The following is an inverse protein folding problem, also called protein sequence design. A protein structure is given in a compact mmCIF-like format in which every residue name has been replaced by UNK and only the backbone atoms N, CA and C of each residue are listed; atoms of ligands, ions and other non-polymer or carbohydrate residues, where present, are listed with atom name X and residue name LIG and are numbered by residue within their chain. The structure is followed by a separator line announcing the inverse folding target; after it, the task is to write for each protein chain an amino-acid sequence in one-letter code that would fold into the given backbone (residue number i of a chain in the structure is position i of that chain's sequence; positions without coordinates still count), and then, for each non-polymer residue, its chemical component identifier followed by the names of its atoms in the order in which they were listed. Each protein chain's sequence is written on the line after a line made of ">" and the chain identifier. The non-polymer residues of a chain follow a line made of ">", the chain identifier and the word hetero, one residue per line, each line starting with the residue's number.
data_IF_566108866372
#
_entry.id   IF_566108866372
#
_cell.length_a   1.000
_cell.length_b   1.000
_cell.length_c   1.000
_cell.angle_alpha   90.00
_cell.angle_beta   90.00
_cell.angle_gamma   90.00
#
_symmetry.space_group_name_H-M   'P 1'
#
loop_
_entity.id
_entity.type
_entity.pdbx_description
1 polymer ?
#
# COMPACT_ATOMS: atom_id res chain seq x y z
N UNK A 1 -7.06 -3.65 -27.16
CA UNK A 1 -8.13 -2.47 -26.74
C UNK A 1 -9.15 -2.64 -27.15
N UNK A 2 -9.13 -3.17 -28.87
CA UNK A 2 -10.66 -3.54 -29.41
C UNK A 2 -11.50 -4.36 -29.04
N UNK A 3 -10.89 -5.14 -28.34
CA UNK A 3 -11.77 -6.36 -27.77
C UNK A 3 -12.52 -6.09 -26.40
N UNK A 4 -11.97 -5.06 -25.94
CA UNK A 4 -12.78 -4.64 -24.32
C UNK A 4 -14.14 -4.86 -24.80
N UNK A 5 -14.34 -4.55 -25.48
CA UNK A 5 -16.07 -4.48 -25.98
C UNK A 5 -16.92 -5.58 -26.90
N UNK A 6 -15.79 -6.89 -27.03
CA UNK A 6 -16.28 -8.01 -27.48
C UNK A 6 -17.12 -8.45 -26.93
N UNK A 7 -18.40 -9.14 -27.56
CA UNK A 7 -19.80 -9.65 -26.61
C UNK A 7 -19.21 -11.17 -25.63
N UNK A 8 -18.17 -11.51 -26.28
CA UNK A 8 -17.75 -12.86 -25.32
C UNK A 8 -17.07 -12.16 -23.97
N UNK A 9 -17.69 -12.52 -22.52
CA UNK A 9 -17.07 -12.23 -21.70
C UNK A 9 -15.31 -12.57 -21.59
N UNK A 10 -15.30 -13.65 -21.78
CA UNK A 10 -13.81 -14.39 -22.09
C UNK A 10 -12.53 -13.64 -22.41
N UNK A 11 -13.33 -13.09 -23.55
CA UNK A 11 -12.53 -12.19 -24.49
C UNK A 11 -12.37 -10.93 -23.86
N UNK A 12 -13.32 -10.12 -23.15
CA UNK A 12 -13.07 -8.76 -22.96
C UNK A 12 -11.90 -9.44 -21.51
N UNK A 13 -12.34 -10.16 -20.53
CA UNK A 13 -11.46 -10.66 -19.39
C UNK A 13 -9.86 -10.90 -20.03
N UNK A 14 -9.66 -11.63 -20.92
CA UNK A 14 -8.19 -11.55 -21.84
C UNK A 14 -7.73 -10.32 -22.17
N UNK A 15 -8.11 -9.25 -22.69
CA UNK A 15 -7.93 -8.22 -23.35
C UNK A 15 -7.99 -7.10 -21.80
N UNK A 16 -8.66 -7.44 -20.61
CA UNK A 16 -8.80 -6.52 -19.84
C UNK A 16 -7.34 -7.11 -18.80
N UNK A 17 -6.85 -8.35 -18.70
CA UNK A 17 -5.36 -8.82 -18.53
C UNK A 17 -4.76 -8.51 -19.39
N UNK A 18 -4.63 -8.32 -20.00
CA UNK A 18 -3.44 -8.14 -21.49
C UNK A 18 -3.16 -6.63 -21.19
N UNK A 19 -3.91 -5.63 -20.85
CA UNK A 19 -3.70 -4.51 -20.35
C UNK A 19 -3.46 -4.36 -19.12
N UNK A 20 -3.78 -5.02 -17.97
CA UNK A 20 -3.17 -4.59 -16.66
C UNK A 20 -1.26 -4.93 -16.67
N UNK A 21 -1.21 -6.35 -17.06
CA UNK A 21 0.01 -6.54 -17.61
C UNK A 21 1.34 -5.54 -17.94
N UNK A 22 0.37 -4.77 -19.40
CA UNK A 22 1.31 -4.06 -20.27
C UNK A 22 1.31 -2.92 -19.17
N UNK A 23 0.26 -2.18 -18.69
CA UNK A 23 0.57 -0.95 -17.85
C UNK A 23 1.22 -1.21 -16.35
N UNK A 24 1.07 -2.48 -16.06
CA UNK A 24 1.86 -2.41 -15.01
C UNK A 24 3.45 -2.68 -15.17
N UNK A 25 3.48 -2.89 -16.21
CA UNK A 25 5.31 -3.60 -16.72
C UNK A 25 6.33 -2.47 -17.43
N UNK A 26 5.29 -1.61 -18.15
CA UNK A 26 5.77 -0.31 -19.17
C UNK A 26 5.24 1.15 -18.42
N UNK A 27 5.69 2.14 -18.53
CA UNK A 27 5.00 3.56 -18.76
C UNK A 27 4.71 3.82 -20.47
N UNK A 28 3.71 4.19 -20.68
CA UNK A 28 2.58 4.49 -21.52
C UNK A 28 2.13 5.25 -21.98
N UNK A 29 2.01 6.75 -20.82
CA UNK A 29 1.47 7.79 -21.19
C UNK A 29 1.11 8.37 -22.27
N UNK A 30 1.91 8.89 -23.37
CA UNK A 30 1.89 9.44 -24.54
C UNK A 30 1.00 8.92 -25.07
N UNK A 31 0.79 7.34 -25.38
CA UNK A 31 -0.23 6.39 -25.81
C UNK A 31 -1.38 6.20 -25.26
N UNK A 32 -1.36 6.59 -24.07
CA UNK A 32 -2.79 6.18 -23.10
C UNK A 32 -3.34 7.70 -23.76
N UNK A 33 -2.52 8.91 -23.59
CA UNK A 33 -3.50 9.96 -23.48
C UNK A 33 -4.30 10.06 -24.86
N UNK A 34 -4.22 9.63 -25.95
CA UNK A 34 -5.33 9.66 -26.87
C UNK A 34 -6.19 9.23 -26.98
N UNK A 35 -5.95 8.02 -26.16
CA UNK A 35 -6.70 6.82 -26.12
C UNK A 35 -7.65 6.85 -24.55
N UNK A 36 -7.32 7.67 -23.97
CA UNK A 36 -8.30 7.60 -22.51
C UNK A 36 -9.71 7.61 -22.81
N UNK A 37 -9.83 8.60 -23.13
CA UNK A 37 -11.63 8.68 -23.48
C UNK A 37 -12.46 7.01 -24.03
N UNK A 38 -11.62 6.55 -24.92
CA UNK A 38 -12.22 5.06 -25.43
C UNK A 38 -12.33 4.28 -24.39
N UNK A 39 -11.04 3.79 -23.36
CA UNK A 39 -10.25 3.11 -22.55
C UNK A 39 -11.66 3.50 -21.42
N UNK A 40 -11.34 4.81 -20.94
CA UNK A 40 -12.60 5.26 -19.77
C UNK A 40 -13.84 4.87 -20.07
N UNK A 41 -14.35 4.93 -21.76
CA UNK A 41 -15.71 4.02 -21.87
C UNK A 41 -15.72 2.86 -21.40
N UNK A 42 -14.47 2.15 -22.14
CA UNK A 42 -15.01 0.69 -22.39
C UNK A 42 -14.72 0.25 -20.27
N UNK A 43 -14.36 0.83 -19.59
CA UNK A 43 -13.74 0.26 -18.44
C UNK A 43 -15.16 0.82 -17.30
N UNK A 44 -15.72 1.92 -17.89
CA UNK A 44 -17.15 2.06 -17.65
C UNK A 44 -18.33 0.77 -17.97
N UNK A 45 -18.03 0.29 -19.29
CA UNK A 45 -18.80 -0.56 -19.62
C UNK A 45 -18.61 -1.92 -18.76
N UNK A 46 -17.57 -2.72 -18.55
CA UNK A 46 -17.10 -3.34 -17.70
C UNK A 46 -17.62 -3.39 -16.22
N UNK A 47 -17.25 -2.23 -15.59
CA UNK A 47 -18.14 -1.96 -14.33
C UNK A 47 -19.18 -2.33 -13.40
N UNK A 48 -20.56 -1.40 -15.29
CA UNK A 48 -21.22 -1.37 -14.90
C UNK A 48 -22.39 -2.84 -15.48
N UNK A 49 -21.69 -3.48 -16.55
CA UNK A 49 -22.52 -4.55 -16.86
C UNK A 49 -21.46 -5.93 -16.78
N UNK A 50 -20.02 -5.71 -16.53
CA UNK A 50 -19.26 -7.00 -16.01
C UNK A 50 -19.87 -7.11 -14.97
N UNK A 51 -19.45 -9.14 -14.96
CA UNK A 51 -19.50 -9.69 -13.47
C UNK A 51 -18.33 -9.48 -12.95
N UNK A 52 -17.72 -10.55 -11.61
CA UNK A 52 -17.26 -11.24 -11.29
C UNK A 52 -15.37 -10.68 -11.46
N UNK A 53 -14.85 -11.34 -12.15
CA UNK A 53 -13.77 -11.38 -12.81
C UNK A 53 -13.45 -10.44 -13.50
N UNK A 54 -14.24 -10.15 -14.23
CA UNK A 54 -14.21 -8.81 -15.38
C UNK A 54 -14.26 -7.14 -14.98
N UNK A 55 -15.40 -7.12 -13.37
CA UNK A 55 -14.92 -6.02 -13.02
C UNK A 55 -13.79 -6.05 -12.21
N UNK A 56 -13.39 -6.87 -11.82
CA UNK A 56 -11.95 -6.92 -10.96
C UNK A 56 -10.59 -6.45 -11.72
N UNK A 57 -10.50 -6.97 -12.81
CA UNK A 57 -9.50 -6.34 -13.84
C UNK A 57 -9.66 -5.02 -14.43
N UNK A 58 -11.02 -4.82 -14.39
CA UNK A 58 -11.67 -3.44 -14.68
C UNK A 58 -10.73 -2.15 -13.70
N UNK A 59 -11.24 -2.68 -12.21
CA UNK A 59 -10.80 -1.59 -11.31
C UNK A 59 -9.20 -2.00 -11.17
N UNK A 60 -8.93 -3.18 -11.22
CA UNK A 60 -7.23 -3.01 -11.64
C UNK A 60 -6.32 -2.08 -12.76
N UNK A 61 -7.30 -1.99 -14.03
CA UNK A 61 -6.46 -1.54 -14.93
C UNK A 61 -6.98 0.06 -15.04
N UNK A 62 -8.00 0.34 -14.66
CA UNK A 62 -8.71 1.70 -13.57
C UNK A 62 -7.13 2.01 -13.32
N UNK A 63 -7.00 1.56 -12.30
CA UNK A 63 -5.74 1.92 -11.13
C UNK A 63 -4.37 2.59 -12.14
N UNK A 64 -4.12 1.26 -12.98
CA UNK A 64 -2.89 1.36 -13.84
C UNK A 64 -3.00 2.96 -14.66
N UNK A 65 -4.37 2.97 -15.35
CA UNK A 65 -4.69 3.81 -15.95
C UNK A 65 -4.63 5.62 -15.39
N UNK A 66 -5.22 5.54 -13.95
CA UNK A 66 -4.94 6.95 -13.19
C UNK A 66 -3.68 6.89 -13.07
N UNK A 67 -2.88 6.02 -12.60
CA UNK A 67 -0.87 6.33 -12.46
C UNK A 67 -0.31 6.65 -13.76
N UNK A 68 -1.26 6.14 -14.84
CA UNK A 68 -0.25 6.54 -16.18
C UNK A 68 -0.28 8.14 -16.57
N UNK A 69 -1.96 8.56 -16.27
CA UNK A 69 -2.34 9.76 -16.45
C UNK A 69 -1.99 10.91 -15.54
N UNK A 70 -1.79 10.53 -14.39
CA UNK A 70 -1.22 11.80 -12.72
C UNK A 70 -2.37 12.13 -12.29
N UNK A 71 -1.59 12.76 -11.47
CA UNK A 71 -2.48 14.24 -11.07
C UNK A 71 -3.29 15.01 -11.54
N UNK A 72 -2.90 15.01 -13.07
CA UNK A 72 -3.49 16.34 -13.97
C UNK A 72 -5.16 16.20 -14.05
N UNK A 73 -5.64 17.04 -14.70
CA UNK A 73 -6.63 17.21 -15.16
C UNK A 73 -7.80 15.96 -16.11
N UNK A 74 -6.80 15.34 -16.41
CA UNK A 74 -7.12 14.31 -17.49
C UNK A 74 -7.63 12.86 -16.53
N UNK A 75 -6.17 12.91 -15.53
CA UNK A 75 -6.40 11.69 -14.36
C UNK A 75 -7.43 12.10 -13.44
N UNK A 76 -8.04 12.73 -13.21
CA UNK A 76 -9.21 13.43 -12.79
C UNK A 76 -10.48 13.13 -13.53
N UNK A 77 -10.29 13.35 -14.65
CA UNK A 77 -11.55 13.28 -15.06
C UNK A 77 -11.88 11.93 -15.36
N UNK A 78 -11.01 11.05 -15.61
CA UNK A 78 -11.12 9.42 -15.42
C UNK A 78 -12.04 9.11 -14.23
N UNK A 79 -10.44 9.50 -13.07
CA UNK A 79 -11.32 8.95 -11.78
C UNK A 79 -12.85 9.58 -11.32
N UNK A 80 -13.33 10.74 -11.58
CA UNK A 80 -14.57 11.22 -11.89
C UNK A 80 -15.71 10.34 -12.07
N UNK A 81 -15.45 9.86 -13.46
CA UNK A 81 -16.43 9.71 -14.18
C UNK A 81 -16.63 7.84 -13.63
N UNK A 82 -15.69 7.57 -13.36
CA UNK A 82 -15.32 5.96 -13.15
C UNK A 82 -15.84 5.57 -10.63
N UNK A 83 -15.26 6.70 -10.06
CA UNK A 83 -15.95 6.76 -9.10
C UNK A 83 -17.15 5.83 -8.83
N UNK A 84 -18.02 6.79 -9.24
CA UNK A 84 -19.17 6.57 -8.33
C UNK A 84 -19.61 4.56 -8.76
N UNK A 85 -19.13 4.37 -10.06
CA UNK A 85 -19.24 3.03 -10.38
C UNK A 85 -18.38 1.55 -9.47
N UNK A 86 -17.50 2.49 -8.74
CA UNK A 86 -16.20 1.65 -7.79
C UNK A 86 -16.85 1.69 -6.62
N UNK A 87 -17.92 2.81 -6.27
CA UNK A 87 -18.17 2.97 -4.92
C UNK A 87 -19.35 2.07 -5.10
N UNK A 88 -20.44 2.09 -6.55
CA UNK A 88 -21.86 0.84 -6.26
C UNK A 88 -21.04 -0.91 -6.47
N UNK A 89 -19.90 -1.10 -6.65
CA UNK A 89 -20.02 -2.26 -6.98
C UNK A 89 -18.85 -2.78 -5.44
N UNK A 90 -18.01 -2.11 -4.69
CA UNK A 90 -17.72 -2.10 -3.20
C UNK A 90 -18.68 -2.01 -2.13
N UNK A 91 -19.94 -1.68 -2.55
CA UNK A 91 -20.92 -1.70 -1.42
C UNK A 91 -22.07 -2.53 -1.60
N UNK A 92 -21.83 -2.69 -3.10
CA UNK A 92 -22.97 -4.10 -3.18
C UNK A 92 -22.63 -5.33 -2.69
N UNK A 93 -23.29 -6.01 -1.84
CA UNK A 93 -23.12 -7.38 -1.12
C UNK A 93 -23.30 -8.42 -2.05
N UNK A 94 -23.75 -8.24 -2.95
CA UNK A 94 -24.43 -9.54 -3.77
C UNK A 94 -23.01 -9.28 -4.84
N UNK A 95 -22.02 -8.10 -5.20
CA UNK A 95 -20.96 -8.17 -5.95
C UNK A 95 -19.99 -9.40 -5.64
N UNK A 96 -18.99 -9.81 -6.29
CA UNK A 96 -18.80 -10.41 -6.62
C UNK A 96 -17.74 -10.30 -4.97
N UNK A 97 -16.74 -11.51 -4.55
CA UNK A 97 -15.67 -10.75 -3.17
C UNK A 97 -14.61 -9.88 -3.67
N UNK A 98 -14.48 -10.99 -5.25
CA UNK A 98 -13.03 -10.37 -6.03
C UNK A 98 -12.82 -9.06 -6.71
N UNK A 99 -14.68 -8.72 -7.03
CA UNK A 99 -14.65 -7.46 -7.77
C UNK A 99 -14.98 -5.93 -6.73
N UNK A 100 -15.47 -6.67 -5.32
CA UNK A 100 -15.29 -5.70 -4.31
C UNK A 100 -14.01 -5.24 -3.77
N UNK A 101 -13.14 -6.20 -3.69
CA UNK A 101 -11.63 -6.06 -3.10
C UNK A 101 -10.93 -4.99 -4.26
N UNK A 102 -10.99 -5.45 -5.53
CA UNK A 102 -9.99 -4.71 -6.30
C UNK A 102 -10.68 -3.53 -6.34
N UNK A 103 -12.29 -2.92 -6.30
CA UNK A 103 -12.71 -1.98 -6.19
C UNK A 103 -11.97 -0.89 -4.76
N UNK A 104 -12.18 -1.80 -3.82
CA UNK A 104 -11.25 -0.89 -2.86
C UNK A 104 -10.14 -0.47 -3.08
N UNK A 105 -9.31 -1.14 -3.63
CA UNK A 105 -7.67 -0.70 -3.67
C UNK A 105 -8.20 0.17 -4.89
N UNK A 106 -8.90 -0.02 -6.30
CA UNK A 106 -8.94 0.86 -7.17
C UNK A 106 -9.33 2.36 -6.81
N UNK A 107 -10.60 2.22 -6.04
CA UNK A 107 -11.17 3.65 -5.56
C UNK A 107 -9.97 4.16 -4.30
N UNK A 108 -9.30 3.90 -3.57
CA UNK A 108 -8.13 4.38 -2.72
C UNK A 108 -6.95 4.92 -3.54
N UNK A 109 -6.78 3.84 -4.42
CA UNK A 109 -5.50 4.34 -5.49
C UNK A 109 -5.72 5.34 -6.41
N UNK A 110 -7.08 5.21 -6.65
CA UNK A 110 -7.13 6.62 -8.02
C UNK A 110 -7.49 7.88 -7.09
N UNK A 111 -8.43 7.95 -6.16
CA UNK A 111 -8.07 8.72 -4.95
C UNK A 111 -6.78 9.39 -4.67
N UNK A 112 -6.07 8.41 -4.41
CA UNK A 112 -4.74 8.96 -3.62
C UNK A 112 -3.90 10.26 -4.90
N UNK A 113 -4.34 9.49 -6.17
CA UNK A 113 -3.63 10.25 -7.45
C UNK A 113 -4.02 11.31 -7.85
N UNK A 114 -5.59 11.41 -8.23
CA UNK A 114 -6.57 11.85 -9.07
C UNK A 114 -7.78 12.38 -8.55
N UNK A 115 -7.72 12.49 -7.25
CA UNK A 115 -8.80 13.26 -6.38
C UNK A 115 -8.15 14.85 -6.32
N UNK A 116 -9.76 15.61 -6.99
CA UNK A 116 -9.61 16.99 -7.17
C UNK A 116 -9.90 18.03 -6.26
N UNK A 117 -10.21 17.55 -5.17
CA UNK A 117 -10.67 18.08 -3.98
C UNK A 117 -10.53 16.98 -3.17
N UNK A 118 -11.30 18.02 -1.46
CA UNK A 118 -11.46 17.45 -0.30
C UNK A 118 -12.57 16.42 -0.30
N UNK A 119 -13.37 17.07 -1.13
CA UNK A 119 -15.08 16.14 -0.80
C UNK A 119 -15.01 14.64 -1.55
N UNK A 120 -13.87 14.62 -2.32
CA UNK A 120 -13.68 13.08 -3.31
C UNK A 120 -13.05 12.52 -2.20
N UNK A 121 -11.86 12.94 -1.98
CA UNK A 121 -10.90 12.24 -0.26
C UNK A 121 -11.64 12.04 0.58
N UNK A 122 -12.42 12.59 1.31
CA UNK A 122 -13.28 12.37 2.17
C UNK A 122 -14.59 11.48 2.13
N UNK A 123 -15.41 11.60 1.05
CA UNK A 123 -16.32 10.17 0.80
C UNK A 123 -15.61 9.50 0.33
N UNK A 124 -14.48 9.39 0.04
CA UNK A 124 -14.08 7.50 -0.65
C UNK A 124 -12.96 7.12 1.02
N UNK A 125 -12.63 8.17 2.14
CA UNK A 125 -12.20 7.67 3.26
C UNK A 125 -13.45 6.80 3.84
N UNK A 126 -14.98 7.84 4.05
CA UNK A 126 -15.93 7.34 4.65
C UNK A 126 -16.58 6.08 4.25
N UNK A 127 -16.49 5.68 2.70
CA UNK A 127 -17.18 5.04 2.08
C UNK A 127 -15.65 3.48 2.61
N UNK A 128 -14.91 3.62 2.47
CA UNK A 128 -13.61 2.61 3.22
C UNK A 128 -13.55 2.17 4.22
N UNK A 129 -13.62 2.77 4.64
CA UNK A 129 -14.10 3.13 6.56
C UNK A 129 -15.74 2.02 6.90
N UNK A 130 -16.81 2.68 6.41
CA UNK A 130 -17.96 1.46 6.18
C UNK A 130 -18.01 0.19 6.06
N UNK A 131 -16.81 -0.23 5.29
CA UNK A 131 -16.34 -1.51 5.09
C UNK A 131 -15.91 -2.54 5.69
N UNK A 132 -15.09 -2.04 6.79
CA UNK A 132 -14.56 -2.48 7.70
C UNK A 132 -14.72 -2.45 9.37
N UNK A 133 -15.86 -1.12 9.40
CA UNK A 133 -16.32 -0.52 10.66
C UNK A 133 -16.90 -1.29 11.11
N UNK A 134 -18.07 -2.43 10.30
CA UNK A 134 -19.28 -3.13 10.05
C UNK A 134 -19.20 -3.11 11.99
N UNK A 135 -20.73 -2.56 12.58
CA UNK A 135 -20.18 -3.48 14.28
C UNK A 135 -20.72 -4.78 13.90
N UNK A 136 -19.73 -5.38 14.91
CA UNK A 136 -20.22 -6.88 14.92
C UNK A 136 -21.25 -7.33 15.66
N UNK A 137 -22.21 -7.65 14.60
CA UNK A 137 -23.46 -7.92 15.29
C UNK A 137 -23.32 -8.71 16.33
N UNK A 138 -23.79 -9.03 17.21
CA UNK A 138 -23.76 -9.63 18.50
C UNK A 138 -22.78 -10.08 19.25
N UNK A 139 -22.33 -10.68 20.61
CA UNK A 139 -22.04 -11.61 21.07
C UNK A 139 -21.43 -12.51 20.28
N UNK A 140 -20.20 -12.73 19.85
CA UNK A 140 -19.67 -13.96 19.17
C UNK A 140 -19.51 -14.12 18.11
N UNK A 141 -20.36 -13.22 17.09
CA UNK A 141 -20.24 -13.04 15.69
C UNK A 141 -18.97 -12.38 15.17
N UNK A 142 -17.87 -13.49 14.64
CA UNK A 142 -17.12 -12.91 14.15
C UNK A 142 -17.78 -13.05 12.91
N UNK A 143 -17.45 -11.90 11.52
CA UNK A 143 -17.41 -11.40 10.62
C UNK A 143 -17.33 -12.43 9.83
N UNK A 144 -18.33 -12.89 8.46
CA UNK A 144 -17.79 -14.65 8.25
C UNK A 144 -16.21 -14.57 7.23
N UNK A 145 -15.63 -15.36 7.35
CA UNK A 145 -13.86 -15.31 7.11
C UNK A 145 -13.96 -14.96 5.23
N UNK A 146 -14.97 -15.13 4.92
CA UNK A 146 -14.63 -14.32 3.16
C UNK A 146 -15.04 -13.04 3.10
N UNK A 147 -15.45 -12.25 4.25
CA UNK A 147 -15.49 -10.51 3.84
C UNK A 147 -13.57 -10.36 4.96
N UNK A 148 -12.76 -11.15 5.52
CA UNK A 148 -11.40 -10.64 5.90
C UNK A 148 -10.55 -9.76 4.86
N UNK A 149 -10.54 -10.98 3.48
CA UNK A 149 -10.10 -9.81 2.70
C UNK A 149 -10.66 -8.81 1.83
N UNK A 150 -11.29 -8.20 2.03
CA UNK A 150 -12.09 -7.16 1.79
C UNK A 150 -11.91 -6.07 2.73
N UNK A 151 -12.07 -6.44 4.09
CA UNK A 151 -11.80 -5.83 4.80
C UNK A 151 -10.30 -5.26 4.95
N UNK A 152 -9.58 -6.32 4.66
CA UNK A 152 -7.68 -5.92 3.98
C UNK A 152 -7.44 -4.99 3.15
N UNK A 153 -8.35 -4.96 1.62
CA UNK A 153 -8.12 -4.06 0.77
C UNK A 153 -9.05 -2.93 0.70
N UNK A 154 -9.94 -2.56 2.00
CA UNK A 154 -10.69 -1.05 2.41
C UNK A 154 -9.63 -0.25 3.42
N UNK A 155 -9.08 -1.12 4.40
CA UNK A 155 -7.97 -0.77 5.51
C UNK A 155 -6.77 -0.27 4.86
N UNK A 156 -6.00 -1.07 3.61
CA UNK A 156 -5.14 -0.68 3.16
C UNK A 156 -5.51 0.54 2.21
N UNK A 157 -6.43 0.95 1.22
CA UNK A 157 -6.91 1.43 1.07
C UNK A 157 -7.06 3.43 1.94
N UNK A 158 -7.60 3.35 2.71
CA UNK A 158 -8.16 3.54 3.52
C UNK A 158 -6.89 4.42 4.29
N UNK A 159 -5.84 3.37 4.78
CA UNK A 159 -4.58 3.71 5.58
C UNK A 159 -3.76 4.46 4.41
N UNK A 160 -3.74 4.49 3.15
CA UNK A 160 -3.13 5.05 1.85
C UNK A 160 -3.77 6.32 2.09
N UNK A 161 -5.04 6.79 1.74
CA UNK A 161 -5.48 8.27 1.14
C UNK A 161 -5.25 8.86 3.56
N UNK A 162 -5.40 8.39 4.43
CA UNK A 162 -4.74 8.91 5.76
C UNK A 162 -2.84 9.42 5.36
N UNK A 163 -2.28 9.23 4.53
CA UNK A 163 -1.02 9.27 4.09
C UNK A 163 -1.32 11.00 3.58
N UNK A 164 -2.27 11.66 2.96
CA UNK A 164 -3.01 13.15 2.04
C UNK A 164 -3.70 13.71 2.65
N UNK A 165 -4.03 12.83 3.60
CA UNK A 165 -5.51 13.58 4.51
C UNK A 165 -4.66 15.31 5.39
N UNK A 166 -5.74 16.49 4.57
CA UNK A 166 -5.23 17.53 5.94
C UNK A 166 -5.29 17.19 7.29
N UNK A 167 -4.58 18.01 8.00
CA UNK A 167 -4.37 18.14 9.12
C UNK A 167 -5.79 18.45 10.16
N UNK A 168 -6.50 19.52 9.34
CA UNK A 168 -8.10 19.73 10.05
C UNK A 168 -9.02 18.28 9.96
N UNK A 169 -9.03 17.39 9.03
CA UNK A 169 -9.71 16.15 8.69
C UNK A 169 -9.17 15.07 9.46
N UNK A 170 -7.76 15.04 9.26
CA UNK A 170 -7.00 13.91 10.25
C UNK A 170 -7.41 13.78 11.99
N UNK A 171 -7.04 15.57 12.78
CA UNK A 171 -8.00 15.67 13.91
C UNK A 171 -9.20 14.68 14.23
N UNK A 172 -10.12 14.94 13.19
CA UNK A 172 -11.54 14.18 12.85
C UNK A 172 -11.43 13.04 13.42
N UNK A 173 -10.44 12.33 12.78
CA UNK A 173 -10.66 11.23 12.75
C UNK A 173 -9.32 10.43 13.74
N UNK A 174 -8.89 10.84 14.51
CA UNK A 174 -7.84 11.17 15.99
C UNK A 174 -8.59 10.91 16.77
N UNK A 175 -9.91 11.84 17.11
CA UNK A 175 -10.29 11.88 17.98
C UNK A 175 -11.49 10.94 18.31
N UNK A 176 -11.98 10.21 17.17
CA UNK A 176 -12.76 9.02 17.35
C UNK A 176 -12.62 7.70 16.51
N UNK A 177 -12.06 8.04 15.58
CA UNK A 177 -12.12 6.97 14.30
C UNK A 177 -11.42 6.13 14.80
N UNK A 178 -9.98 6.30 15.22
CA UNK A 178 -9.08 5.05 15.36
C UNK A 178 -9.45 3.52 16.05
N UNK A 179 -10.62 4.61 17.33
CA UNK A 179 -10.69 3.57 18.30
C UNK A 179 -11.30 1.71 18.36
N UNK A 180 -11.42 1.96 16.03
CA UNK A 180 -12.15 1.04 15.84
C UNK A 180 -11.43 0.41 15.45
N UNK A 181 -9.80 0.53 15.20
CA UNK A 181 -8.74 -0.62 14.99
C UNK A 181 -8.51 -1.11 16.02
N UNK A 182 -8.33 -1.20 17.14
CA UNK A 182 -8.00 -2.12 18.34
C UNK A 182 -8.32 -3.76 17.99
N UNK A 183 -9.77 -3.25 18.14
CA UNK A 183 -10.52 -4.85 17.97
C UNK A 183 -10.22 -5.38 16.37
N UNK A 184 -9.78 -4.90 15.50
CA UNK A 184 -9.41 -5.83 14.27
C UNK A 184 -7.42 -6.59 14.48
N UNK A 185 -7.13 -5.93 15.72
CA UNK A 185 -5.92 -7.15 16.31
C UNK A 185 -6.48 -7.84 16.76
N UNK A 186 -7.53 -7.93 17.22
CA UNK A 186 -7.85 -9.72 17.84
C UNK A 186 -8.56 -10.55 16.32
N UNK A 187 -8.40 -9.93 15.36
CA UNK A 187 -9.03 -11.23 13.87
C UNK A 187 -8.27 -12.25 14.16
N UNK A 188 -8.91 -13.15 13.67
CA UNK A 188 -8.45 -14.60 13.44
C UNK A 188 -7.21 -14.51 11.95
N UNK A 189 -7.69 -12.95 11.20
CA UNK A 189 -6.93 -13.00 9.57
C UNK A 189 -5.39 -12.27 10.16
N UNK A 190 -4.29 -13.14 10.47
CA UNK A 190 -2.67 -12.57 10.30
C UNK A 190 -2.40 -11.93 9.32
N UNK A 191 -2.80 -11.28 8.18
CA UNK A 191 -2.89 -10.12 7.23
C UNK A 191 -3.60 -8.88 7.99
N UNK A 192 -4.83 -9.38 8.26
CA UNK A 192 -5.85 -8.37 8.77
C UNK A 192 -4.92 -7.32 10.34
N UNK A 193 -5.06 -8.25 11.27
CA UNK A 193 -4.09 -7.89 12.32
C UNK A 193 -3.21 -6.80 11.76
N UNK A 194 -1.81 -7.47 11.10
CA UNK A 194 -0.65 -6.68 10.35
C UNK A 194 -1.31 -5.49 10.06
N UNK A 195 -1.99 -5.22 9.39
CA UNK A 195 -2.41 -3.87 8.20
C UNK A 195 -3.47 -3.47 9.41
N UNK A 196 -4.20 -3.78 10.37
CA UNK A 196 -4.46 -2.79 11.39
C UNK A 196 -2.85 -2.51 12.41
N UNK A 197 -2.21 -2.87 12.44
CA UNK A 197 -0.74 -2.94 13.65
C UNK A 197 -0.34 -1.58 12.65
N UNK A 198 -0.29 -1.93 11.24
CA UNK A 198 0.65 -0.90 10.59
C UNK A 198 -0.09 0.47 10.24
N UNK A 199 -1.79 0.40 10.38
CA UNK A 199 -2.09 1.72 10.15
C UNK A 199 -2.56 2.22 11.83
N UNK A 200 -2.03 2.00 12.56
CA UNK A 200 -2.92 2.43 13.99
C UNK A 200 -0.80 2.97 13.93
N UNK A 201 0.22 2.45 13.75
CA UNK A 201 1.31 3.02 13.74
C UNK A 201 1.47 3.87 12.70
N UNK A 202 1.02 4.04 11.68
CA UNK A 202 0.83 5.45 10.46
C UNK A 202 -0.01 6.52 11.39
N UNK A 203 -0.96 6.42 12.05
CA UNK A 203 -1.89 7.32 13.03
C UNK A 203 -1.01 7.90 13.99
N UNK A 204 -0.49 7.30 14.51
CA UNK A 204 0.75 7.86 15.45
C UNK A 204 1.85 8.58 14.67
N UNK A 205 2.00 8.32 14.18
CA UNK A 205 3.51 8.85 13.30
C UNK A 205 2.02 10.03 12.69
N UNK A 206 1.37 10.68 12.03
CA UNK A 206 0.72 11.37 11.53
C UNK A 206 0.30 12.18 12.67
N UNK A 207 -0.24 11.91 14.06
CA UNK A 207 -0.43 12.54 14.73
C UNK A 207 0.83 12.97 15.82
N UNK A 208 1.48 12.18 15.45
CA UNK A 208 3.19 13.67 16.01
C UNK A 208 3.55 14.69 14.95
N UNK A 209 3.39 14.38 13.81
CA UNK A 209 3.97 15.17 12.72
C UNK A 209 2.85 16.57 13.04
N UNK A 210 1.84 16.45 13.52
CA UNK A 210 0.57 17.58 13.74
C UNK A 210 0.58 18.15 15.43
N UNK A 211 1.52 17.45 15.97
CA UNK A 211 2.22 17.92 17.55
C UNK A 211 0.67 17.32 18.51
N UNK A 212 -0.28 16.61 18.36
CA UNK A 212 -1.53 16.00 18.94
C UNK A 212 -1.22 15.05 19.99
N UNK A 213 -1.42 15.26 20.76
CA UNK A 213 -1.62 14.23 21.70
C UNK A 213 -2.24 13.11 22.09
N UNK A 214 -1.88 11.66 21.34
CA UNK A 214 -2.65 10.43 21.25
C UNK A 214 -2.62 9.79 22.31
N UNK A 215 -1.63 10.37 23.71
CA UNK A 215 -1.47 9.54 24.97
C UNK A 215 -2.62 9.76 25.38
N UNK A 216 -3.45 8.87 25.46
CA UNK A 216 -4.79 8.61 26.81
C UNK A 216 -4.41 7.12 27.01
N UNK A 217 -5.48 7.11 28.30
CA UNK A 217 -5.76 5.61 29.02
C UNK A 217 -5.79 4.51 27.94
N UNK A 218 -5.79 4.55 26.85
CA UNK A 218 -6.16 3.53 26.00
C UNK A 218 -4.85 2.92 25.14
N UNK A 219 -3.32 4.07 25.09
CA UNK A 219 -2.78 3.38 24.73
C UNK A 219 -2.14 2.57 25.65
N UNK A 220 -2.49 2.47 27.14
CA UNK A 220 -1.73 1.36 27.86
C UNK A 220 -2.05 0.08 27.28
N UNK A 221 -3.51 -0.55 27.03
CA UNK A 221 -4.42 -1.40 26.62
C UNK A 221 -3.58 -1.61 25.56
N UNK A 222 -3.95 -0.88 24.07
CA UNK A 222 -3.17 -0.60 23.29
C UNK A 222 -1.80 -1.47 23.18
N UNK A 223 -0.88 -0.84 23.74
CA UNK A 223 0.63 -1.70 23.97
C UNK A 223 0.87 -2.72 24.32
N UNK A 224 -0.14 -3.53 25.63
CA UNK A 224 -0.52 -4.73 25.73
C UNK A 224 -1.06 -5.52 24.41
N UNK A 225 -2.29 -5.30 23.58
CA UNK A 225 -2.13 -6.16 22.92
C UNK A 225 -1.17 -6.06 21.62
N UNK A 226 -0.28 -5.56 21.60
CA UNK A 226 0.81 -4.88 20.68
C UNK A 226 1.62 -6.20 21.13
N UNK A 227 2.05 -6.27 22.08
CA UNK A 227 3.06 -6.93 23.22
C UNK A 227 2.87 -8.43 22.95
N UNK A 228 1.53 -9.13 23.06
CA UNK A 228 0.88 -10.24 22.98
C UNK A 228 1.57 -10.61 21.63
N UNK A 229 0.84 -10.02 20.34
CA UNK A 229 1.07 -10.08 19.05
C UNK A 229 2.72 -10.08 18.91
N UNK A 230 3.88 -9.16 19.55
CA UNK A 230 4.85 -9.54 19.34
C UNK A 230 6.17 -10.67 19.39
N UNK A 231 5.21 -11.33 20.61
CA UNK A 231 5.60 -12.84 21.58
C UNK A 231 4.89 -13.53 20.98
N UNK A 232 3.50 -13.49 19.83
CA UNK A 232 2.59 -15.15 19.96
C UNK A 232 3.21 -15.92 19.72
N UNK A 233 3.07 -17.25 20.14
CA UNK A 233 3.69 -18.46 19.88
C UNK A 233 2.54 -19.53 19.48
N UNK A 234 1.76 -19.08 19.15
CA UNK A 234 0.30 -19.83 18.87
C UNK A 234 0.38 -21.10 17.62
N UNK A 235 0.60 -22.20 18.18
CA UNK A 235 1.44 -23.13 17.00
C UNK A 235 0.41 -23.58 15.87
N UNK A 236 -1.04 -23.38 16.06
CA UNK A 236 -1.77 -23.77 15.47
C UNK A 236 -1.87 -22.48 13.85
N UNK A 237 -0.94 -21.53 13.99
CA UNK A 237 -1.06 -20.73 12.85
C UNK A 237 0.55 -21.19 11.45
N UNK A 238 0.68 -20.90 10.68
CA UNK A 238 1.69 -21.01 9.95
C UNK A 238 3.25 -20.39 10.21
N UNK A 239 4.15 -21.14 10.47
CA UNK A 239 5.88 -20.55 11.06
C UNK A 239 6.12 -19.67 10.57
N UNK A 240 5.87 -19.43 9.23
CA UNK A 240 6.54 -18.15 8.62
C UNK A 240 5.42 -16.64 8.79
N UNK A 241 4.14 -17.08 9.12
CA UNK A 241 2.91 -15.84 9.27
C UNK A 241 3.61 -15.31 10.52
N UNK A 242 3.49 -16.73 11.54
CA UNK A 242 4.30 -15.99 12.89
C UNK A 242 4.90 -15.36 13.08
N UNK A 243 6.45 -15.69 12.31
CA UNK A 243 7.57 -14.84 12.14
C UNK A 243 6.94 -13.48 11.34
N UNK A 244 6.65 -13.35 10.80
CA UNK A 244 6.03 -12.23 10.27
C UNK A 244 5.84 -11.45 11.00
N UNK A 245 4.15 -11.66 11.37
CA UNK A 245 3.69 -11.27 12.34
C UNK A 245 4.56 -10.64 13.61
N UNK A 246 5.36 -11.40 14.52
CA UNK A 246 6.25 -10.86 15.27
C UNK A 246 7.26 -9.97 14.98
N UNK A 247 7.80 -10.08 13.75
CA UNK A 247 8.60 -9.04 13.55
C UNK A 247 7.89 -7.66 13.06
N UNK A 248 7.09 -7.47 12.35
CA UNK A 248 5.81 -6.03 12.27
C UNK A 248 5.64 -5.70 13.46
N UNK A 249 5.21 -6.59 14.84
CA UNK A 249 4.38 -5.83 15.46
C UNK A 249 5.96 -5.70 17.02
N UNK A 250 7.32 -6.15 16.63
CA UNK A 250 8.32 -5.40 17.28
C UNK A 250 8.26 -4.23 16.33
N UNK A 251 8.54 -3.83 15.51
CA UNK A 251 8.63 -2.51 14.79
C UNK A 251 7.97 -1.45 15.03
N UNK A 252 6.54 -2.63 15.31
CA UNK A 252 5.23 -1.06 15.73
C UNK A 252 5.94 -0.80 17.27
N UNK A 253 6.00 -1.47 18.18
CA UNK A 253 6.01 -1.52 19.45
C UNK A 253 7.13 -0.59 19.60
N UNK A 254 8.27 -0.71 19.06
CA UNK A 254 8.91 0.07 19.30
C UNK A 254 9.40 1.45 18.36
N UNK A 255 8.55 1.77 17.47
CA UNK A 255 8.11 3.37 17.19
C UNK A 255 6.84 4.09 18.25
N UNK A 256 6.07 3.13 18.99
CA UNK A 256 5.04 3.61 19.45
C UNK A 256 5.90 3.77 20.93
N UNK A 257 6.65 3.12 21.10
CA UNK A 257 7.25 3.59 22.72
C UNK A 257 8.78 4.62 22.71
N UNK A 258 9.20 4.22 21.53
CA UNK A 258 10.77 5.09 21.60
C UNK A 258 10.21 6.01 20.29
N UNK A 259 9.55 6.33 19.58
CA UNK A 259 9.90 6.55 18.29
C UNK A 259 10.57 6.21 16.97
N UNK A 260 11.15 5.62 17.26
CA UNK A 260 12.30 4.73 16.50
C UNK A 260 11.71 4.35 15.01
N UNK A 261 11.86 4.24 14.04
CA UNK A 261 11.66 3.73 12.92
C UNK A 261 13.02 2.63 12.25
N UNK A 262 12.31 1.67 11.64
CA UNK A 262 13.12 0.78 11.40
C UNK A 262 13.33 0.79 9.97
N UNK A 263 14.64 1.80 9.09
CA UNK A 263 14.72 2.32 7.86
C UNK A 263 14.81 0.77 6.79
N UNK A 264 14.23 0.82 6.13
CA UNK A 264 14.23 -0.40 4.77
C UNK A 264 14.66 -0.14 3.20
N UNK A 265 15.72 -0.11 2.84
CA UNK A 265 16.42 0.73 1.91
C UNK A 265 15.58 -0.30 0.68
N UNK A 266 15.14 0.23 -0.33
CA UNK A 266 14.34 -0.30 -2.23
C UNK A 266 15.55 0.23 -3.00
N UNK A 267 16.38 -0.48 -3.50
CA UNK A 267 17.06 -0.38 -4.37
C UNK A 267 16.66 -0.88 -6.03
N UNK A 268 17.00 0.25 -6.90
CA UNK A 268 16.54 -0.19 -8.28
C UNK A 268 17.16 0.65 -9.50
N UNK A 269 17.70 -0.21 -9.70
CA UNK A 269 18.88 0.15 -11.14
C UNK A 269 20.07 0.63 -9.89
N UNK A 270 20.37 2.41 -10.49
CA UNK A 270 21.35 3.06 -10.10
C UNK A 270 21.25 4.06 -8.72
N UNK A 271 19.90 3.87 -8.31
CA UNK A 271 19.23 4.65 -7.04
C UNK A 271 18.72 4.06 -6.43
N UNK A 272 18.49 4.42 -5.23
CA UNK A 272 17.80 3.49 -3.88
C UNK A 272 16.90 4.89 -3.33
N UNK A 273 15.71 4.26 -2.65
CA UNK A 273 14.98 4.77 -1.88
C UNK A 273 15.14 4.35 -0.89
N UNK A 274 14.63 5.16 0.57
CA UNK A 274 14.85 5.07 1.86
C UNK A 274 13.13 4.69 2.39
N UNK A 275 12.69 3.72 2.88
CA UNK A 275 11.06 3.62 3.70
C UNK A 275 11.64 3.91 5.05
N UNK A 276 11.55 5.44 5.36
CA UNK A 276 11.95 5.78 6.79
C UNK A 276 10.34 6.16 7.64
N UNK A 277 9.42 5.72 7.31
CA UNK A 277 8.32 6.44 7.93
C UNK A 277 7.01 5.36 7.30
N UNK A 278 5.83 5.45 8.40
CA UNK A 278 4.67 4.34 8.14
C UNK A 278 4.13 5.04 7.12
N UNK A 279 3.84 6.17 6.58
CA UNK A 279 3.42 6.79 5.51
C UNK A 279 4.15 6.37 4.21
N UNK A 280 5.36 6.50 4.08
CA UNK A 280 6.23 6.31 3.30
C UNK A 280 5.85 5.01 2.66
N UNK A 281 6.10 3.97 3.50
CA UNK A 281 6.34 2.59 3.63
C UNK A 281 4.65 2.24 3.25
N UNK A 282 3.69 2.75 3.53
CA UNK A 282 2.32 2.04 2.79
C UNK A 282 2.03 2.60 1.90
N UNK A 283 2.53 3.84 1.64
CA UNK A 283 2.62 4.47 -0.15
C UNK A 283 3.11 3.33 -0.87
N UNK A 284 4.36 3.15 -0.40
CA UNK A 284 5.44 2.02 -1.13
C UNK A 284 4.30 0.72 -1.82
N UNK A 285 4.28 0.32 -0.51
CA UNK A 285 3.32 -0.98 -0.62
C UNK A 285 1.85 -1.05 -1.21
N UNK A 286 1.24 -0.11 -1.68
CA UNK A 286 0.23 0.26 -2.30
C UNK A 286 0.50 0.50 -3.64
N UNK A 287 1.69 1.31 -4.10
CA UNK A 287 2.30 1.02 -5.62
C UNK A 287 2.79 0.28 -5.78
N UNK A 288 3.37 -1.39 -5.09
CA UNK A 288 4.26 -2.12 -5.35
C UNK A 288 2.63 -3.46 -5.49
N UNK A 289 1.84 -3.36 -4.87
CA UNK A 289 0.82 -4.23 -4.82
C UNK A 289 0.10 -4.22 -6.28
N UNK A 290 0.27 -3.11 -6.69
CA UNK A 290 -0.79 -2.61 -8.41
C UNK A 290 0.57 -3.21 -9.04
N UNK A 291 1.54 -2.50 -9.03
CA UNK A 291 2.54 -2.82 -9.98
C UNK A 291 2.73 -3.99 -10.50
N UNK A 292 3.41 -4.57 -9.30
CA UNK A 292 4.24 -6.26 -8.96
C UNK A 292 5.69 -6.18 -9.59
N UNK A 293 5.89 -7.14 -10.52
CA UNK A 293 7.32 -7.10 -10.36
C UNK A 293 7.59 -5.66 -11.37
N UNK A 294 6.66 -4.81 -12.01
CA UNK A 294 7.19 -3.01 -12.61
C UNK A 294 7.24 -2.03 -11.74
N UNK A 295 7.18 -2.91 -10.58
CA UNK A 295 7.41 -1.37 -9.41
C UNK A 295 9.23 -0.68 -9.73
N UNK A 296 9.75 -1.40 -10.28
CA UNK A 296 11.32 -1.01 -10.39
C UNK A 296 11.32 -0.25 -11.66
N UNK A 297 10.71 -0.16 -12.65
CA UNK A 297 11.01 0.02 -13.89
C UNK A 297 9.87 1.53 -13.52
N UNK A 298 8.53 1.55 -12.79
CA UNK A 298 8.44 2.55 -12.57
C UNK A 298 8.65 3.96 -11.40
N UNK A 299 9.52 2.69 -10.38
CA UNK A 299 10.59 3.89 -9.86
C UNK A 299 11.28 4.78 -10.42
N UNK A 300 12.15 4.13 -11.61
CA UNK A 300 12.75 4.80 -12.38
C UNK A 300 12.57 5.64 -13.56
N UNK A 301 10.91 5.17 -14.20
CA UNK A 301 11.05 6.23 -15.05
C UNK A 301 9.44 6.84 -15.39
N UNK A 302 8.72 6.72 -13.96
CA UNK A 302 7.42 7.27 -14.36
C UNK A 302 7.09 8.45 -13.25
N UNK A 303 7.29 9.46 -13.81
CA UNK A 303 7.28 11.03 -13.38
C UNK A 303 6.49 11.21 -11.88
N UNK A 304 5.33 10.40 -11.94
CA UNK A 304 4.44 10.58 -11.09
C UNK A 304 4.77 9.93 -9.48
N UNK A 305 5.24 8.73 -9.86
CA UNK A 305 6.30 8.09 -8.64
C UNK A 305 7.06 8.88 -8.18
N UNK A 306 7.83 9.39 -9.27
CA UNK A 306 9.26 9.63 -9.18
C UNK A 306 8.99 10.85 -7.93
N UNK A 307 7.85 12.10 -8.37
CA UNK A 307 7.47 13.00 -7.38
C UNK A 307 6.68 12.62 -6.07
N UNK A 308 5.81 11.67 -6.02
CA UNK A 308 5.22 11.28 -4.94
C UNK A 308 6.76 10.81 -4.18
N UNK A 309 7.78 9.47 -4.70
CA UNK A 309 8.60 9.47 -3.64
C UNK A 309 10.09 10.58 -3.85
N UNK A 310 9.70 11.68 -4.27
CA UNK A 310 11.22 12.79 -4.48
C UNK A 310 12.57 12.28 -4.66
N UNK A 311 12.45 11.67 -5.63
CA UNK A 311 13.47 10.94 -6.35
C UNK A 311 14.34 11.97 -7.66
N UNK A 312 13.56 13.06 -7.58
CA UNK A 312 13.75 13.90 -8.75
C UNK A 312 13.62 13.33 -10.62
N UNK A 313 14.00 13.96 -11.44
CA UNK A 313 13.58 13.40 -13.04
C UNK A 313 14.11 12.29 -13.41
N UNK A 314 13.31 11.31 -13.67
CA UNK A 314 14.07 9.99 -14.30
C UNK A 314 15.43 10.36 -14.94
N UNK A 315 16.25 9.32 -14.49
CA UNK A 315 17.78 9.08 -14.91
C UNK A 315 18.03 8.92 -16.43
N UNK A 316 17.88 10.09 -17.48
CA UNK A 316 18.78 9.70 -18.60
C UNK A 316 20.20 9.64 -18.69
N UNK A 317 20.38 8.22 -18.74
CA UNK A 317 21.47 7.58 -18.94
C UNK A 317 21.85 7.28 -20.19
N UNK A 318 23.15 7.78 -21.08
CA UNK A 318 23.66 6.78 -21.74
C UNK A 318 24.15 5.50 -21.45
N UNK A 319 24.93 4.98 -22.82
CA UNK A 319 25.47 3.45 -22.57
C UNK A 319 27.06 4.08 -21.71
N UNK A 320 27.48 5.33 -22.26
CA UNK A 320 28.76 5.89 -21.69
C UNK A 320 28.47 5.91 -20.01
N UNK A 321 27.48 6.70 -19.85
CA UNK A 321 27.06 6.80 -18.66
C UNK A 321 26.96 5.69 -17.62
N UNK A 322 26.22 4.74 -17.94
CA UNK A 322 26.14 3.35 -17.32
C UNK A 322 26.98 2.35 -17.23
N UNK A 323 28.59 2.56 -18.23
CA UNK A 323 29.25 1.91 -17.83
C UNK A 323 30.69 2.76 -16.74
N UNK A 324 30.67 4.64 -16.81
CA UNK A 324 31.46 4.66 -15.90
C UNK A 324 30.59 4.83 -14.80
N UNK A 325 29.57 4.91 -14.45
CA UNK A 325 28.68 4.44 -12.93
C UNK A 325 29.06 2.63 -12.49
N UNK A 326 29.59 2.18 -13.28
CA UNK A 326 30.33 0.90 -12.89
C UNK A 326 31.57 1.00 -11.83
N UNK A 327 31.17 0.95 -10.62
CA UNK A 327 32.42 0.59 -9.39
C UNK A 327 33.06 -0.53 -9.93
N UNK A 328 35.20 -0.77 -10.18
CA UNK A 328 35.45 -1.21 -10.48
C UNK A 328 35.26 -2.79 -9.57
N UNK A 329 35.66 -3.76 -9.75
CA UNK A 329 35.31 -5.51 -9.03
C UNK A 329 36.47 -4.97 -8.16
N UNK A 330 37.73 -4.02 -8.56
CA UNK A 330 38.68 -3.56 -7.38
C UNK A 330 38.32 -3.43 -6.24
N UNK A 331 37.64 -2.49 -6.83
CA UNK A 331 37.39 -0.77 -5.53
C UNK A 331 35.95 -1.96 -5.04
N UNK A 332 35.16 -2.21 -5.31
CA UNK A 332 34.11 -3.00 -4.77
C UNK A 332 34.88 -4.14 -3.18
N UNK A 333 35.82 -4.80 -3.93
CA UNK A 333 36.48 -5.76 -3.16
C UNK A 333 37.18 -5.05 -2.26
N UNK A 334 37.71 -3.87 -2.35
CA UNK A 334 38.32 -2.73 -1.38
C UNK A 334 37.69 -2.77 -0.20
N UNK A 335 36.61 -1.74 -0.67
CA UNK A 335 35.41 -1.34 0.22
C UNK A 335 34.48 -2.28 0.94
N UNK A 336 34.04 -3.40 0.34
CA UNK A 336 33.61 -4.93 1.46
C UNK A 336 35.27 -5.31 2.51
N UNK A 337 36.12 -5.85 1.66
CA UNK A 337 37.20 -5.95 2.70
C UNK A 337 37.23 -4.41 3.67
N UNK A 338 37.26 -3.66 3.71
CA UNK A 338 37.03 -2.41 4.69
C UNK A 338 35.92 -2.46 5.59
N UNK A 339 34.61 -3.03 4.84
CA UNK A 339 33.52 -2.82 5.56
C UNK A 339 33.52 -4.06 6.49
N UNK A 340 34.11 -5.00 6.00
CA UNK A 340 34.19 -6.60 6.89
C UNK A 340 35.08 -6.52 8.10
N UNK A 341 36.34 -5.88 7.84
CA UNK A 341 37.65 -5.65 8.96
C UNK A 341 37.10 -4.54 9.80
N UNK A 342 36.27 -3.72 9.74
CA UNK A 342 35.67 -2.80 10.33
C UNK A 342 34.27 -3.44 11.38
N UNK A 343 33.58 -3.70 10.31
CA UNK A 343 32.80 -4.74 11.64
C UNK A 343 33.02 -6.34 12.22
N UNK A 344 34.70 -6.53 11.77
CA UNK A 344 35.02 -7.59 12.93
C UNK A 344 35.59 -6.97 13.71
N UNK A 345 36.17 -6.22 13.64
CA UNK A 345 36.89 -5.27 14.89
C UNK A 345 35.95 -4.86 16.04
N UNK A 346 35.04 -3.93 15.38
CA UNK A 346 33.63 -3.35 16.29
C UNK A 346 32.70 -5.01 17.35
N UNK A 347 32.87 -5.83 16.66
CA UNK A 347 32.10 -7.49 16.90
C UNK A 347 33.11 -7.58 17.84
N UNK A 348 34.90 -8.08 17.57
CA UNK A 348 35.34 -8.44 19.05
C UNK A 348 35.31 -7.74 20.18
N UNK A 349 35.00 -6.63 20.12
CA UNK A 349 35.15 -5.72 21.62
C UNK A 349 33.43 -6.51 22.34
N UNK A 350 32.97 -7.31 21.85
CA UNK A 350 31.64 -7.61 22.70
C UNK A 350 31.15 -9.05 22.16
N UNK A 351 32.17 -9.69 21.65
CA UNK A 351 32.11 -11.19 21.80
C UNK A 351 32.28 -12.27 23.01
N UNK A 352 33.42 -11.68 23.73
CA UNK A 352 33.47 -12.41 25.14
C UNK A 352 32.47 -12.30 25.97
N UNK A 353 31.09 -11.06 25.65
CA UNK A 353 30.26 -11.57 26.62
C UNK A 353 30.07 -12.24 27.65
N UNK A 354 30.12 -13.41 26.68
CA UNK A 354 29.89 -15.00 27.43
C UNK A 354 30.60 -16.08 27.40
N UNK A 355 31.62 -15.38 27.39
CA UNK A 355 32.96 -15.84 27.67
C UNK A 355 32.74 -16.71 28.86
N UNK A 356 33.28 -18.03 29.30
CA UNK A 356 33.03 -18.27 30.78
C UNK A 356 34.69 -18.06 30.99
N UNK A 357 34.89 -17.01 31.70
CA UNK A 357 35.92 -17.00 32.04
C UNK A 357 36.22 -17.20 33.51
N UNK A 358 37.47 -18.40 33.92
CA UNK A 358 37.18 -18.52 34.85
C UNK A 358 38.61 -18.15 35.52
#
# INVERSE_FOLDING_TARGET
>A
MDTLLDKSAKARQAALQGLRLALSSRTLSEFLLERRLTLTDSLEKCLKKGKGEEQALAGSVLTLLCLQMGSGPEGEEVFRSLKPLLVSVLTDSTASPSARQSCATALGMCCYIAAGDLEDLVSCLSCLEGIFSTPSTGEGGTAPAQHRPLHCSALQSWSLLLTICPPSHLRSILDNRWLQLPPLLTSSSVALRILAGETIALLFELAQDLEEDLCHQDTEFLCTQLKVLATESNKYRAKTDRRRQRSIFRDILRFIETGEYQEETVRFGLECMYLDSWARQRTYQAFKEVLGSGIHHHLQNNELLREIFGLGPPLVLDAAALKASKVSRFEKHLYNSAAFKARTKARSRVRDKRADVL
#
